data_IF_967735377550
#
_entry.id   IF_967735377550
#
_cell.length_a   1.000
_cell.length_b   1.000
_cell.length_c   1.000
_cell.angle_alpha   90.00
_cell.angle_beta   90.00
_cell.angle_gamma   90.00
#
_symmetry.space_group_name_H-M   'P 1'
#
loop_
_entity.id
_entity.type
_entity.pdbx_description
1 polymer ?
#
# COMPACT_ATOMS: atom_id res chain seq x y z
N UNK A 1 -11.89 -28.14 12.04
CA UNK A 1 -11.98 -27.96 10.83
C UNK A 1 -11.43 -26.75 10.23
N UNK A 2 -11.00 -26.71 9.27
CA UNK A 2 -10.10 -25.96 8.68
C UNK A 2 -11.18 -24.65 7.75
N UNK A 3 -10.88 -23.54 8.86
CA UNK A 3 -11.74 -22.44 8.47
C UNK A 3 -11.18 -21.79 6.86
N UNK A 4 -12.47 -21.88 5.60
CA UNK A 4 -12.26 -21.37 4.35
C UNK A 4 -12.27 -19.40 4.86
N UNK A 5 -11.76 -18.95 3.89
CA UNK A 5 -11.88 -17.44 3.99
C UNK A 5 -12.67 -16.80 2.52
N UNK A 6 -12.85 -17.79 2.13
CA UNK A 6 -13.55 -17.96 0.77
C UNK A 6 -15.44 -17.30 0.80
N UNK A 7 -15.49 -15.76 0.13
CA UNK A 7 -17.34 -15.51 -0.05
C UNK A 7 -17.27 -15.16 1.60
N UNK A 8 -16.30 -14.79 2.26
CA UNK A 8 -16.35 -14.12 3.90
C UNK A 8 -15.75 -12.41 3.34
N UNK A 9 -15.74 -12.45 1.90
CA UNK A 9 -15.10 -10.79 2.10
C UNK A 9 -15.25 -10.14 0.88
N UNK A 10 -15.79 -8.88 0.23
CA UNK A 10 -15.62 -8.27 -1.18
C UNK A 10 -14.70 -7.36 -0.95
N UNK A 11 -14.33 -6.97 -1.86
CA UNK A 11 -13.73 -5.36 -2.98
C UNK A 11 -14.99 -4.81 -3.06
N UNK A 12 -15.21 -3.42 -2.57
CA UNK A 12 -16.73 -2.61 -2.43
C UNK A 12 -16.28 -1.48 -2.89
N UNK A 13 -14.96 -0.72 -3.00
CA UNK A 13 -14.74 0.41 -3.41
C UNK A 13 -13.06 0.31 -4.11
N UNK A 14 -13.34 1.09 -4.61
CA UNK A 14 -12.02 1.44 -5.39
C UNK A 14 -11.33 3.10 -5.86
N UNK A 15 -10.16 3.45 -5.81
CA UNK A 15 -10.02 4.79 -5.88
C UNK A 15 -8.39 5.05 -6.43
N UNK A 16 -8.35 5.85 -7.43
CA UNK A 16 -6.79 6.24 -8.14
C UNK A 16 -6.79 7.23 -8.60
N UNK A 17 -5.94 8.29 -8.26
CA UNK A 17 -5.58 9.47 -8.55
C UNK A 17 -5.10 9.30 -10.40
N UNK A 18 -4.88 10.77 -10.85
CA UNK A 18 -4.43 10.35 -12.10
C UNK A 18 -3.02 9.81 -12.39
N UNK A 19 -2.94 9.24 -13.52
CA UNK A 19 -1.33 8.37 -13.90
C UNK A 19 -0.64 10.33 -14.45
N UNK A 20 0.35 10.36 -13.70
CA UNK A 20 1.36 11.91 -14.22
C UNK A 20 2.72 11.47 -14.03
N UNK A 21 3.90 11.94 -14.91
CA UNK A 21 5.36 12.26 -14.50
C UNK A 21 5.64 13.18 -13.33
N UNK A 22 4.76 13.98 -13.20
CA UNK A 22 4.84 15.10 -12.17
C UNK A 22 3.89 15.77 -11.44
N UNK A 23 3.42 14.88 -10.77
CA UNK A 23 1.73 14.98 -10.05
C UNK A 23 2.18 16.54 -9.07
N UNK A 24 3.01 17.33 -8.81
CA UNK A 24 2.51 18.38 -8.03
C UNK A 24 2.47 18.22 -6.65
N UNK A 25 2.42 17.28 -6.29
CA UNK A 25 1.74 16.93 -5.31
C UNK A 25 2.78 16.14 -4.02
N UNK A 26 2.40 16.10 -2.40
CA UNK A 26 3.43 15.01 -2.16
C UNK A 26 2.68 13.61 -1.92
N UNK A 27 3.53 12.75 -2.28
CA UNK A 27 3.17 11.17 -1.41
C UNK A 27 1.79 10.63 -0.98
N UNK A 28 2.14 11.39 0.29
CA UNK A 28 0.86 11.54 1.70
C UNK A 28 -0.38 12.16 1.00
N UNK A 29 -0.40 13.21 -0.05
CA UNK A 29 -1.63 13.92 -0.85
C UNK A 29 -2.15 12.92 -1.61
N UNK A 30 -1.32 12.55 -2.50
CA UNK A 30 -1.63 10.89 -3.39
C UNK A 30 -2.56 9.99 -2.98
N UNK A 31 -1.67 9.58 -1.07
CA UNK A 31 -2.46 8.39 -0.95
C UNK A 31 -3.81 9.07 0.00
N UNK A 32 -4.20 9.99 0.48
CA UNK A 32 -4.99 10.53 1.10
C UNK A 32 -6.21 10.37 0.04
N UNK A 33 -5.78 11.33 -1.11
CA UNK A 33 -6.99 11.10 -2.46
C UNK A 33 -7.20 9.75 -2.83
N UNK A 34 -6.70 8.65 -3.36
CA UNK A 34 -6.67 7.48 -3.39
C UNK A 34 -7.51 7.00 -2.25
N UNK A 35 -7.21 7.18 -1.22
CA UNK A 35 -7.65 6.58 -0.01
C UNK A 35 -9.13 6.94 0.10
N UNK A 36 -9.48 8.55 -0.09
CA UNK A 36 -10.76 8.89 0.16
C UNK A 36 -11.68 8.27 -0.75
N UNK A 37 -11.64 8.56 -1.99
CA UNK A 37 -11.87 7.91 -3.40
C UNK A 37 -12.35 6.65 -3.49
N UNK A 38 -11.23 5.78 -2.68
CA UNK A 38 -12.12 3.91 -2.19
C UNK A 38 -12.74 4.06 -1.37
N UNK A 39 -13.04 4.68 -0.53
CA UNK A 39 -13.80 5.03 0.61
C UNK A 39 -15.33 5.21 0.37
N UNK A 40 -15.20 6.59 -0.39
CA UNK A 40 -16.23 7.10 -1.29
C UNK A 40 -17.49 5.83 -2.13
N UNK A 41 -16.07 5.93 -3.09
CA UNK A 41 -16.79 4.63 -3.59
C UNK A 41 -17.18 3.54 -3.70
N UNK A 42 -16.66 2.95 -2.08
CA UNK A 42 -18.00 2.10 -1.09
C UNK A 42 -18.86 2.47 -0.77
N UNK A 43 -19.16 3.83 -0.47
CA UNK A 43 -20.52 4.30 0.17
C UNK A 43 -20.31 4.64 1.66
N UNK A 44 -19.06 4.26 1.91
CA UNK A 44 -18.65 4.19 3.65
C UNK A 44 -18.21 5.76 4.11
N UNK A 45 -17.64 5.70 5.22
CA UNK A 45 -17.28 6.92 5.86
C UNK A 45 -15.85 6.54 6.30
N UNK A 46 -15.14 7.51 6.60
CA UNK A 46 -13.78 7.03 7.27
C UNK A 46 -13.89 6.30 8.72
N UNK A 47 -15.16 6.95 9.27
CA UNK A 47 -15.21 6.01 10.48
C UNK A 47 -15.75 4.46 10.61
N UNK A 48 -16.10 3.89 9.30
CA UNK A 48 -16.07 2.74 9.33
C UNK A 48 -14.92 2.24 8.38
N UNK A 49 -13.87 2.18 8.64
CA UNK A 49 -12.39 1.55 8.23
C UNK A 49 -11.77 1.50 9.45
N UNK A 50 -11.38 0.31 9.62
CA UNK A 50 -10.75 -0.29 10.99
C UNK A 50 -9.36 -0.94 10.51
N UNK A 51 -9.12 -1.30 9.40
CA UNK A 51 -7.79 -1.72 9.09
C UNK A 51 -6.98 -0.95 7.86
N UNK A 52 -5.76 -0.89 7.63
CA UNK A 52 -5.17 -0.58 6.42
C UNK A 52 -4.25 -1.31 6.39
N UNK A 53 -3.57 -1.67 5.33
CA UNK A 53 -2.68 -2.23 4.12
C UNK A 53 -1.83 -1.71 3.15
N UNK A 54 -0.66 -1.40 3.55
CA UNK A 54 0.67 -1.00 2.39
C UNK A 54 1.42 -1.24 2.50
N UNK A 55 2.43 -0.73 1.67
CA UNK A 55 3.92 -1.47 1.09
C UNK A 55 5.01 -0.69 1.85
N UNK A 56 5.98 -2.13 2.06
CA UNK A 56 7.20 -1.55 3.26
C UNK A 56 7.97 -0.53 2.23
N UNK A 57 7.76 -0.28 0.84
CA UNK A 57 8.32 0.90 -0.21
C UNK A 57 7.24 1.93 -0.38
N UNK A 58 6.24 1.83 0.76
CA UNK A 58 5.62 3.38 0.87
C UNK A 58 6.70 4.16 1.49
N UNK A 59 6.86 5.88 1.50
CA UNK A 59 7.12 6.63 1.91
C UNK A 59 6.45 7.27 3.21
N UNK A 60 5.02 7.21 3.25
CA UNK A 60 4.02 8.02 3.36
C UNK A 60 3.55 6.97 4.79
N UNK A 61 3.78 7.18 5.66
CA UNK A 61 3.13 6.50 7.28
C UNK A 61 1.95 6.07 7.33
N UNK A 62 1.42 5.10 7.52
CA UNK A 62 -0.10 4.29 7.69
C UNK A 62 -0.97 5.11 8.46
N UNK A 63 -0.33 5.58 9.76
CA UNK A 63 -1.03 6.31 10.53
C UNK A 63 -1.27 8.00 9.89
N UNK A 64 -0.47 8.57 9.25
CA UNK A 64 -0.96 9.67 8.49
C UNK A 64 -1.78 9.76 7.31
N UNK A 65 -1.95 8.65 6.41
CA UNK A 65 -2.75 8.46 5.90
C UNK A 65 -4.07 8.54 6.75
N UNK A 66 -3.93 7.48 7.32
CA UNK A 66 -5.65 7.56 8.57
C UNK A 66 -5.81 8.92 9.12
N UNK A 67 -5.09 9.61 9.51
CA UNK A 67 -5.49 10.98 10.04
C UNK A 67 -5.54 12.03 8.98
N UNK A 68 -5.38 11.56 7.71
CA UNK A 68 -5.22 12.43 6.84
C UNK A 68 -6.38 12.27 6.22
N UNK A 69 -7.75 11.31 6.09
CA UNK A 69 -8.61 10.82 5.54
C UNK A 69 -9.97 10.96 7.00
N UNK A 70 -9.19 10.75 7.77
CA UNK A 70 -9.92 11.14 9.78
C UNK A 70 -10.77 9.25 10.05
N UNK A 71 -9.67 8.39 9.44
CA UNK A 71 -9.89 7.07 10.16
C UNK A 71 -9.14 7.15 11.41
N UNK A 72 -10.53 7.05 12.62
CA UNK A 72 -10.36 7.28 14.14
C UNK A 72 -9.40 6.46 14.82
N UNK A 73 -9.59 5.10 14.39
CA UNK A 73 -9.08 4.13 15.00
C UNK A 73 -8.65 2.81 13.66
N UNK A 74 -7.37 1.99 14.29
CA UNK A 74 -7.29 1.03 13.30
C UNK A 74 -6.64 -0.11 14.45
N UNK A 75 -7.70 -1.54 14.01
CA UNK A 75 -7.64 -2.54 14.57
C UNK A 75 -6.58 -3.60 13.76
N UNK A 76 -5.95 -3.15 12.35
CA UNK A 76 -4.96 -3.72 11.55
C UNK A 76 -4.11 -3.05 11.46
N UNK A 77 -2.73 -2.25 11.07
CA UNK A 77 -1.54 -2.18 10.38
C UNK A 77 -0.71 -3.01 10.04
N UNK A 78 -0.64 -2.98 8.39
CA UNK A 78 0.40 -4.00 8.20
C UNK A 78 0.68 -3.57 6.33
N UNK A 79 2.34 -4.34 6.54
CA UNK A 79 2.77 -3.23 5.18
C UNK A 79 3.51 -5.07 4.69
N UNK A 80 3.24 -4.68 3.19
CA UNK A 80 4.06 -6.10 2.47
C UNK A 80 5.33 -5.51 1.88
N UNK A 81 5.95 -6.58 1.88
CA UNK A 81 7.48 -6.34 1.04
C UNK A 81 7.28 -7.04 -0.30
N UNK A 82 8.95 -7.21 -1.19
CA UNK A 82 8.64 -7.58 -2.08
C UNK A 82 7.77 -6.95 -3.55
N UNK A 83 8.07 -5.33 -3.60
CA UNK A 83 7.83 -4.39 -4.09
C UNK A 83 7.07 -5.04 -4.99
N UNK A 84 6.81 -4.96 -6.46
CA UNK A 84 5.65 -5.46 -7.73
C UNK A 84 4.94 -6.51 -6.66
N UNK A 85 5.33 -7.30 -5.89
CA UNK A 85 4.27 -8.88 -5.83
C UNK A 85 3.95 -8.17 -4.36
N UNK A 86 4.00 -7.00 -3.67
CA UNK A 86 2.92 -6.94 -2.51
C UNK A 86 1.71 -6.69 -2.70
N UNK A 87 0.74 -6.22 -4.23
CA UNK A 87 -0.56 -5.82 -4.52
C UNK A 87 -1.02 -6.95 -3.78
N UNK A 88 -0.84 -8.54 -4.17
CA UNK A 88 -1.83 -9.10 -3.98
C UNK A 88 -1.78 -9.73 -2.25
N UNK A 89 -0.35 -9.52 -2.23
CA UNK A 89 -0.08 -9.81 -0.38
C UNK A 89 -1.28 -8.44 0.63
N UNK A 90 -1.35 -7.59 -0.16
CA UNK A 90 -2.36 -6.52 0.65
C UNK A 90 -3.82 -6.78 0.89
N UNK A 91 -4.54 -7.26 -0.47
CA UNK A 91 -5.81 -8.37 -0.18
C UNK A 91 -5.44 -9.02 -0.02
N UNK A 92 -4.84 -10.35 0.47
CA UNK A 92 -4.90 -11.53 1.37
C UNK A 92 -4.78 -11.14 2.44
N UNK A 93 -4.12 -10.16 2.96
CA UNK A 93 -3.86 -9.55 4.62
C UNK A 93 -5.42 -9.05 4.72
N UNK A 94 -6.11 -8.08 4.17
CA UNK A 94 -7.55 -7.34 3.88
C UNK A 94 -8.36 -8.67 4.30
N UNK A 95 -8.30 -9.50 3.56
CA UNK A 95 -9.35 -10.56 3.19
C UNK A 95 -9.37 -11.09 4.57
N UNK A 96 -7.83 -11.65 4.73
CA UNK A 96 -8.16 -12.80 6.11
C UNK A 96 -8.56 -11.65 7.60
N UNK A 97 -8.10 -10.78 7.28
CA UNK A 97 -8.76 -9.81 8.47
C UNK A 97 -10.29 -9.41 8.68
N UNK A 98 -10.68 -9.33 7.89
CA UNK A 98 -12.32 -9.58 7.39
C UNK A 98 -12.83 -10.85 7.77
N UNK A 99 -12.60 -11.46 7.59
CA UNK A 99 -13.17 -13.49 7.48
C UNK A 99 -12.71 -13.61 8.59
N UNK A 100 -11.82 -13.43 9.71
CA UNK A 100 -11.67 -13.69 11.47
C UNK A 100 -12.41 -12.56 11.66
N UNK A 101 -13.01 -11.56 11.23
CA UNK A 101 -13.46 -10.93 12.16
C UNK A 101 -12.58 -10.08 13.03
N UNK A 102 -11.47 -9.53 12.49
CA UNK A 102 -10.16 -8.75 13.56
C UNK A 102 -10.56 -7.01 12.48
N UNK A 103 -11.26 -7.29 11.56
CA UNK A 103 -11.62 -5.47 10.90
C UNK A 103 -13.26 -6.09 10.46
N UNK A 104 -13.57 -5.05 10.75
CA UNK A 104 -15.09 -4.83 9.47
C UNK A 104 -14.68 -4.67 7.94
N UNK A 105 -13.70 -3.17 7.33
CA UNK A 105 -12.99 -2.77 6.52
C UNK A 105 -11.90 -2.51 6.40
N UNK A 106 -11.12 -2.71 6.16
CA UNK A 106 -9.73 -2.01 5.60
C UNK A 106 -9.32 -2.14 3.97
N UNK A 107 -8.94 -0.98 4.25
CA UNK A 107 -8.27 -0.24 2.74
C UNK A 107 -6.76 -0.56 2.42
N UNK A 108 -6.66 -0.80 1.54
CA UNK A 108 -5.13 -1.06 0.63
C UNK A 108 -4.88 -0.30 -0.07
N UNK A 109 -3.83 0.80 -0.12
CA UNK A 109 -3.03 1.76 -0.95
C UNK A 109 -1.43 1.20 -1.70
N UNK A 110 -1.25 2.36 -2.60
CA UNK A 110 0.11 2.49 -3.03
C UNK A 110 -0.01 3.97 -3.39
N UNK A 111 1.09 4.86 -2.77
CA UNK A 111 1.32 6.33 -3.57
C UNK A 111 2.27 6.46 -3.82
N UNK A 112 2.56 7.05 -4.80
CA UNK A 112 4.52 7.65 -5.49
C UNK A 112 4.59 8.11 -6.08
N UNK A 113 5.63 9.31 -6.09
CA UNK A 113 6.08 9.68 -7.06
C UNK A 113 7.09 9.47 -7.58
N UNK A 114 7.24 8.45 -8.55
CA UNK A 114 8.53 7.70 -8.92
C UNK A 114 9.42 8.24 -9.61
N UNK A 115 8.84 9.23 -10.19
CA UNK A 115 9.54 10.45 -11.52
C UNK A 115 9.53 11.75 -10.66
N UNK A 116 8.74 12.43 -10.19
CA UNK A 116 9.41 13.85 -9.74
C UNK A 116 9.42 13.48 -8.11
N UNK A 117 10.02 12.18 -7.83
CA UNK A 117 10.19 12.18 -6.24
C UNK A 117 11.65 10.82 -5.99
N UNK A 118 11.39 10.17 -5.47
CA UNK A 118 12.63 9.16 -5.09
C UNK A 118 12.32 8.12 -6.02
N UNK A 119 13.37 8.31 -7.10
CA UNK A 119 13.79 7.12 -8.10
C UNK A 119 14.04 5.90 -7.74
N UNK A 120 13.53 4.81 -7.90
CA UNK A 120 13.71 3.31 -7.98
C UNK A 120 15.31 3.38 -9.01
N UNK A 121 15.24 4.27 -10.32
CA UNK A 121 16.12 3.89 -11.08
C UNK A 121 17.58 4.67 -10.48
N UNK A 122 17.35 5.32 -9.30
CA UNK A 122 18.97 5.91 -8.74
C UNK A 122 19.48 4.82 -7.88
N UNK A 123 19.40 3.74 -8.18
CA UNK A 123 20.07 2.42 -7.00
C UNK A 123 19.92 2.82 -5.68
N UNK A 124 21.40 2.66 -5.28
CA UNK A 124 21.81 2.48 -3.73
C UNK A 124 22.64 3.75 -3.51
N UNK A 125 22.38 4.76 -4.35
CA UNK A 125 23.16 6.39 -3.82
C UNK A 125 22.08 6.66 -2.72
N UNK A 126 21.06 6.82 -2.91
CA UNK A 126 20.09 7.88 -2.05
C UNK A 126 18.72 6.42 -0.93
N UNK A 127 19.04 6.94 0.28
CA UNK A 127 18.39 5.76 1.44
C UNK A 127 19.09 5.12 2.56
N UNK A 128 18.18 5.19 3.52
CA UNK A 128 18.65 4.24 4.90
C UNK A 128 19.18 3.14 4.34
N UNK A 129 19.93 2.52 4.94
CA UNK A 129 20.50 0.61 5.06
C UNK A 129 19.80 0.12 5.82
N UNK A 130 18.60 -0.61 4.73
CA UNK A 130 17.66 -1.39 5.37
C UNK A 130 17.73 -2.93 4.92
N UNK A 131 17.50 -4.07 6.23
CA UNK A 131 17.47 -5.44 5.70
C UNK A 131 17.47 -5.84 4.05
N UNK A 132 16.15 -5.10 4.17
CA UNK A 132 15.49 -5.45 2.18
C UNK A 132 16.72 -5.19 1.18
N UNK A 133 17.26 -4.36 1.21
CA UNK A 133 18.66 -3.94 0.19
C UNK A 133 19.22 -4.68 0.30
N UNK A 134 19.40 -5.84 1.51
CA UNK A 134 20.71 -6.61 1.57
C UNK A 134 20.32 -7.60 0.17
N UNK A 135 18.83 -7.91 0.29
CA UNK A 135 17.91 -9.11 -0.51
C UNK A 135 17.96 -8.04 -2.35
N UNK A 136 18.69 -6.63 -2.14
CA UNK A 136 18.49 -6.42 -3.52
C UNK A 136 19.60 -5.87 -4.00
N UNK A 137 20.63 -6.13 -3.04
CA UNK A 137 22.40 -6.21 -3.72
C UNK A 137 22.32 -7.23 -4.09
N UNK A 138 22.34 -8.37 -4.12
CA UNK A 138 22.54 -9.69 -5.25
C UNK A 138 21.77 -9.15 -6.77
N UNK A 139 20.59 -8.50 -7.06
CA UNK A 139 19.84 -8.39 -8.36
C UNK A 139 20.46 -6.41 -8.66
N UNK A 140 20.40 -5.93 -7.91
CA UNK A 140 20.96 -4.38 -8.67
C UNK A 140 22.09 -4.10 -9.39
N UNK A 141 23.13 -4.56 -8.97
CA UNK A 141 24.25 -4.40 -9.94
C UNK A 141 23.89 -4.95 -11.49
N UNK A 142 23.12 -5.68 -11.70
CA UNK A 142 22.65 -6.57 -12.61
C UNK A 142 21.64 -5.60 -13.53
N UNK A 143 21.27 -4.51 -13.26
CA UNK A 143 20.17 -3.62 -14.14
C UNK A 143 18.72 -3.71 -13.40
N UNK A 144 18.32 -4.87 -12.55
CA UNK A 144 17.20 -5.28 -11.71
C UNK A 144 17.11 -4.49 -10.75
N UNK A 145 16.26 -2.92 -11.28
CA UNK A 145 16.22 -1.81 -9.92
C UNK A 145 14.63 -1.65 -9.92
N UNK A 146 14.15 -2.07 -10.59
CA UNK A 146 12.65 -1.69 -10.51
C UNK A 146 12.15 -2.64 -10.24
N UNK A 147 10.61 -2.19 -9.43
CA UNK A 147 9.74 -3.06 -8.70
C UNK A 147 9.43 -4.16 -10.07
N UNK A 148 9.02 -4.01 -11.15
CA UNK A 148 8.78 -5.12 -12.43
C UNK A 148 9.38 -5.95 -12.48
N UNK A 149 10.61 -6.10 -12.26
CA UNK A 149 11.47 -6.91 -12.47
C UNK A 149 12.01 -7.83 -11.39
N UNK A 150 11.72 -7.25 -10.07
CA UNK A 150 11.78 -8.24 -9.19
C UNK A 150 10.72 -9.70 -8.69
N UNK A 151 9.85 -9.64 -9.53
CA UNK A 151 8.67 -11.00 -9.94
C UNK A 151 8.37 -11.27 -11.21
N UNK A 152 9.44 -10.90 -11.61
CA UNK A 152 9.60 -11.99 -13.68
C UNK A 152 10.27 -12.67 -13.57
#
# INVERSE_FOLDING_TARGET
>A
MLTSIKDECAIVGIGMTEISKNSGRSELQLAAECVKEAIDDAGLKPTDIDGITGFTLDHVEDIEVARAVGIPELRLMSRMPHGGGAPMSLVHQAAMAVATGMCKAVVGYRAMNGRSGARYSSGIAEGPETTDRISWGWYMPYGLLTPACWVA
#
